data_IF_979094714298
#
_entry.id   IF_979094714298
#
_cell.length_a   1.000
_cell.length_b   1.000
_cell.length_c   1.000
_cell.angle_alpha   90.00
_cell.angle_beta   90.00
_cell.angle_gamma   90.00
#
_symmetry.space_group_name_H-M   'P 1'
#
loop_
_entity.id
_entity.type
_entity.pdbx_description
1 polymer ?
#
# COMPACT_ATOMS: atom_id res chain seq x y z
N UNK A 1 -18.87 4.96 17.69
CA UNK A 1 -18.30 3.53 16.59
C UNK A 1 -17.03 4.45 16.36
N UNK A 2 -15.27 3.55 16.75
CA UNK A 2 -14.20 4.41 16.70
C UNK A 2 -13.98 3.97 15.05
N UNK A 3 -13.19 5.13 15.46
CA UNK A 3 -13.15 6.24 13.69
C UNK A 3 -12.15 5.14 13.19
N UNK A 4 -10.83 5.00 14.14
CA UNK A 4 -10.14 3.88 13.53
C UNK A 4 -10.43 2.80 13.10
N UNK A 5 -11.40 1.80 13.76
CA UNK A 5 -11.89 0.57 13.37
C UNK A 5 -12.29 0.63 12.57
N UNK A 6 -13.02 1.81 11.87
CA UNK A 6 -13.44 1.93 10.78
C UNK A 6 -12.82 1.92 9.41
N UNK A 7 -11.61 2.85 9.55
CA UNK A 7 -10.60 2.98 8.66
C UNK A 7 -9.73 1.59 8.64
N UNK A 8 -9.51 0.86 9.37
CA UNK A 8 -9.53 -0.54 9.33
C UNK A 8 -10.14 -1.32 8.84
N UNK A 9 -11.54 -1.24 8.99
CA UNK A 9 -12.09 -2.34 8.18
C UNK A 9 -12.53 -2.15 6.55
N UNK A 10 -12.64 -0.61 6.14
CA UNK A 10 -12.44 0.36 5.12
C UNK A 10 -10.95 -0.70 4.29
N UNK A 11 -10.02 -0.76 4.60
CA UNK A 11 -8.34 -1.64 4.49
C UNK A 11 -8.66 -2.56 4.00
N UNK A 12 -9.10 -3.29 4.85
CA UNK A 12 -9.42 -4.86 4.73
C UNK A 12 -10.32 -5.04 3.28
N UNK A 13 -11.43 -4.63 3.65
CA UNK A 13 -12.15 -4.16 1.95
C UNK A 13 -11.52 -4.23 0.84
N UNK A 14 -10.58 -3.22 1.02
CA UNK A 14 -9.81 -2.84 -0.14
C UNK A 14 -9.03 -3.70 -0.77
N UNK A 15 -7.92 -4.24 0.34
CA UNK A 15 -6.89 -5.53 0.45
C UNK A 15 -7.89 -6.38 -0.24
N UNK A 16 -9.01 -6.60 -0.23
CA UNK A 16 -10.06 -8.12 -0.67
C UNK A 16 -10.30 -7.86 -1.85
N UNK A 17 -10.90 -6.60 -2.42
CA UNK A 17 -11.44 -6.18 -3.79
C UNK A 17 -10.43 -6.20 -5.02
N UNK A 18 -9.07 -6.31 -4.17
CA UNK A 18 -8.12 -6.12 -5.22
C UNK A 18 -8.09 -7.21 -6.82
N UNK A 19 -7.83 -7.10 -7.57
CA UNK A 19 -8.14 -7.82 -9.12
C UNK A 19 -7.07 -7.76 -9.77
N UNK A 20 -6.88 -5.98 -10.34
CA UNK A 20 -6.02 -6.05 -11.43
C UNK A 20 -4.74 -6.20 -10.58
N UNK A 21 -4.25 -6.01 -9.25
CA UNK A 21 -3.35 -5.42 -8.55
C UNK A 21 -3.27 -6.31 -7.87
N UNK A 22 -4.01 -7.74 -7.96
CA UNK A 22 -4.21 -8.39 -7.45
C UNK A 22 -2.82 -9.40 -6.86
N UNK A 23 -1.97 -9.68 -7.78
CA UNK A 23 -0.55 -9.95 -7.90
C UNK A 23 0.77 -9.11 -6.60
N UNK A 24 0.07 -7.70 -5.70
CA UNK A 24 0.94 -7.09 -5.04
C UNK A 24 0.37 -7.74 -3.79
N UNK A 25 -0.59 -8.59 -3.37
CA UNK A 25 -0.73 -9.40 -1.98
C UNK A 25 0.18 -10.43 -1.79
N UNK A 26 0.61 -10.87 -3.05
CA UNK A 26 1.91 -12.23 -2.95
C UNK A 26 3.57 -11.42 -2.17
N UNK A 27 3.48 -10.02 -1.97
CA UNK A 27 4.52 -9.58 -1.70
C UNK A 27 4.86 -9.67 0.03
N UNK A 28 6.09 -9.70 0.43
CA UNK A 28 6.19 -9.83 1.86
C UNK A 28 5.60 -9.00 2.67
N UNK A 29 5.98 -7.49 2.42
CA UNK A 29 5.62 -6.44 2.83
C UNK A 29 3.95 -6.50 3.05
N UNK A 30 3.34 -6.29 1.82
CA UNK A 30 1.96 -6.11 1.39
C UNK A 30 0.83 -7.59 2.23
N UNK A 31 1.92 -8.89 1.87
CA UNK A 31 1.12 -9.71 2.73
C UNK A 31 1.40 -9.38 4.37
N UNK A 32 2.23 -9.64 4.79
CA UNK A 32 2.28 -8.93 6.23
C UNK A 32 1.38 -7.98 6.69
N UNK A 33 1.14 -6.77 6.10
CA UNK A 33 0.57 -5.52 6.09
C UNK A 33 -0.68 -6.13 6.52
N UNK A 34 -1.57 -7.39 5.34
CA UNK A 34 -2.94 -7.40 5.03
C UNK A 34 -3.24 -8.66 6.54
N UNK A 35 -2.43 -9.20 6.54
CA UNK A 35 -2.25 -9.63 8.41
C UNK A 35 -2.80 -9.86 9.28
N UNK A 36 -2.04 -8.30 9.67
CA UNK A 36 -1.92 -7.39 10.91
C UNK A 36 -3.40 -6.66 10.61
N UNK A 37 -3.64 -6.24 9.28
CA UNK A 37 -5.10 -5.24 9.20
C UNK A 37 -6.42 -6.55 9.38
N UNK A 38 -5.81 -8.06 8.65
CA UNK A 38 -6.97 -8.65 9.25
C UNK A 38 -7.31 -9.20 10.42
N UNK A 39 -6.10 -9.29 11.37
CA UNK A 39 -6.49 -9.44 12.61
C UNK A 39 -6.90 -8.26 13.03
N UNK A 40 -6.59 -7.11 13.60
CA UNK A 40 -7.40 -5.70 13.86
C UNK A 40 -8.98 -6.14 13.52
N UNK A 41 -9.56 -6.64 12.34
CA UNK A 41 -11.02 -6.89 11.97
C UNK A 41 -11.18 -7.98 12.52
N UNK A 42 -10.60 -9.15 13.32
CA UNK A 42 -11.49 -10.45 13.94
C UNK A 42 -12.22 -9.27 15.18
N UNK A 43 -13.56 -9.96 15.99
CA UNK A 43 -13.63 -9.92 17.02
C UNK A 43 -12.84 -10.27 18.28
N UNK A 44 -11.83 -11.29 18.14
CA UNK A 44 -10.93 -11.62 18.91
C UNK A 44 -9.62 -10.74 19.41
N UNK A 45 -9.12 -10.83 20.41
CA UNK A 45 -8.32 -9.88 20.83
C UNK A 45 -6.91 -10.47 21.94
N UNK A 46 -5.62 -10.32 21.19
CA UNK A 46 -4.73 -10.64 22.13
C UNK A 46 -3.64 -9.72 21.75
N UNK A 47 -2.93 -9.21 22.53
CA UNK A 47 -2.13 -8.38 22.38
C UNK A 47 -0.94 -8.77 21.33
N UNK A 48 -0.28 -10.23 22.55
CA UNK A 48 1.01 -10.13 21.56
C UNK A 48 1.06 -10.98 20.17
N UNK A 49 0.16 -11.29 20.08
CA UNK A 49 0.04 -11.62 18.24
C UNK A 49 -0.16 -10.38 17.72
N UNK A 50 -1.23 -9.23 18.16
CA UNK A 50 -1.18 -7.73 17.76
C UNK A 50 0.23 -7.70 17.40
N UNK A 51 1.25 -7.31 18.25
CA UNK A 51 2.23 -6.93 18.41
C UNK A 51 3.31 -7.63 17.41
N UNK A 52 3.57 -9.06 17.57
CA UNK A 52 3.92 -9.89 16.32
C UNK A 52 3.82 -9.17 14.69
N UNK A 53 2.32 -9.34 13.99
CA UNK A 53 1.96 -9.02 12.91
C UNK A 53 2.38 -7.93 13.09
N UNK A 54 1.79 -6.59 13.81
CA UNK A 54 2.79 -5.02 13.93
C UNK A 54 3.99 -5.10 13.33
N UNK A 55 5.30 -5.84 14.32
CA UNK A 55 6.59 -5.94 13.88
C UNK A 55 7.35 -7.06 12.64
N UNK A 56 6.44 -7.64 12.47
CA UNK A 56 6.41 -8.60 11.43
C UNK A 56 6.16 -7.96 10.27
N UNK A 57 5.24 -7.15 9.85
CA UNK A 57 5.03 -6.12 9.08
C UNK A 57 6.01 -4.94 8.73
N UNK A 58 6.71 -4.23 10.10
CA UNK A 58 7.32 -3.24 10.68
C UNK A 58 8.24 -3.24 9.80
N UNK A 59 8.93 -4.66 9.89
CA UNK A 59 10.20 -5.83 9.67
C UNK A 59 10.24 -5.68 8.33
N UNK A 60 9.52 -6.05 7.49
CA UNK A 60 9.52 -6.54 6.17
C UNK A 60 9.69 -5.17 5.25
N UNK A 61 9.17 -4.03 5.88
CA UNK A 61 8.98 -2.86 5.24
C UNK A 61 10.56 -2.25 5.21
N UNK A 62 10.95 -2.10 6.49
CA UNK A 62 12.24 -1.89 6.72
C UNK A 62 13.09 -2.46 5.82
N UNK A 63 13.02 -3.89 5.57
CA UNK A 63 13.73 -4.54 4.96
C UNK A 63 13.72 -4.51 3.72
N UNK A 64 12.68 -4.33 3.18
CA UNK A 64 12.53 -4.24 1.52
C UNK A 64 12.29 -2.54 1.10
N UNK A 65 12.25 -1.50 1.64
CA UNK A 65 11.80 -0.31 1.55
C UNK A 65 13.28 0.67 1.78
N UNK A 66 13.79 1.59 0.73
CA UNK A 66 14.81 2.61 1.22
C UNK A 66 14.31 3.81 2.07
N UNK A 67 12.99 3.79 2.36
CA UNK A 67 12.21 4.37 3.14
C UNK A 67 11.34 3.77 3.62
N UNK A 68 10.90 3.97 5.22
CA UNK A 68 9.95 3.67 5.87
C UNK A 68 8.40 4.07 5.37
N UNK A 69 8.15 3.84 4.03
CA UNK A 69 6.80 4.43 3.83
C UNK A 69 5.87 3.26 3.14
N UNK A 70 5.06 3.05 3.48
CA UNK A 70 4.20 1.95 2.84
C UNK A 70 3.65 3.15 1.00
N UNK A 71 3.15 4.05 1.05
CA UNK A 71 2.81 4.98 0.40
C UNK A 71 4.25 4.68 -0.95
N UNK A 72 5.29 4.66 -0.47
CA UNK A 72 5.67 5.07 -1.96
C UNK A 72 6.54 3.47 -2.15
N UNK A 73 6.50 2.06 -1.15
CA UNK A 73 6.01 1.01 -1.42
C UNK A 73 4.91 0.30 -2.23
N UNK A 74 4.36 0.84 -1.82
CA UNK A 74 2.93 0.85 -2.85
C UNK A 74 3.13 1.14 -4.81
N UNK A 75 3.42 2.59 -4.22
CA UNK A 75 4.24 2.92 -5.51
C UNK A 75 4.92 2.65 -6.35
N UNK A 76 6.11 2.17 -5.73
CA UNK A 76 7.00 0.80 -6.44
C UNK A 76 6.50 -0.46 -6.90
N UNK A 77 5.76 -0.79 -5.91
CA UNK A 77 4.71 -1.90 -6.68
C UNK A 77 3.92 -1.58 -7.66
N UNK A 78 3.16 -0.98 -7.89
CA UNK A 78 2.18 -0.61 -8.36
C UNK A 78 3.22 -0.10 -10.15
N UNK A 79 4.46 0.07 -10.28
CA UNK A 79 5.45 0.80 -11.01
C UNK A 79 5.90 -0.40 -11.88
N UNK A 80 6.81 -1.35 -10.68
CA UNK A 80 7.66 -2.09 -10.82
C UNK A 80 7.59 -3.57 -10.89
N UNK A 81 6.69 -3.90 -9.97
CA UNK A 81 5.57 -5.00 -10.24
C UNK A 81 5.07 -5.45 -11.50
N UNK A 82 4.41 -6.97 -11.18
CA UNK A 82 4.12 -7.54 -11.99
C UNK A 82 2.75 -7.54 -11.97
N UNK A 83 1.83 -6.85 -13.06
CA UNK A 83 0.38 -6.83 -12.81
C UNK A 83 -0.61 -6.95 -14.03
N UNK A 84 -1.70 -7.12 -14.15
CA UNK A 84 -2.28 -7.75 -15.37
C UNK A 84 -1.97 -6.53 -16.38
N UNK A 85 -2.37 -5.13 -15.30
CA UNK A 85 -2.13 -4.49 -16.56
C UNK A 85 -0.89 -4.33 -17.06
N UNK A 86 -0.02 -4.46 -16.48
CA UNK A 86 1.10 -4.56 -17.55
C UNK A 86 1.52 -5.69 -18.53
N UNK A 87 1.09 -6.56 -18.13
CA UNK A 87 0.93 -7.64 -19.19
C UNK A 87 -0.20 -8.20 -20.68
N UNK A 88 -1.11 -6.89 -20.32
CA UNK A 88 -1.91 -6.82 -21.18
C UNK A 88 -1.46 -5.55 -22.01
N UNK A 89 -0.79 -4.82 -21.91
CA UNK A 89 0.03 -3.68 -22.37
C UNK A 89 0.63 -4.17 -23.18
N UNK A 90 2.01 -5.37 -23.19
CA UNK A 90 2.89 -5.91 -23.27
C UNK A 90 2.39 -6.39 -24.77
N UNK A 91 1.04 -7.34 -24.77
CA UNK A 91 0.85 -8.39 -25.21
C UNK A 91 -0.08 -7.51 -26.58
N UNK A 92 0.06 -5.83 -26.55
CA UNK A 92 -0.13 -5.62 -27.46
C UNK A 92 -2.31 -5.65 -27.70
N UNK A 93 -2.62 -6.53 -26.78
CA UNK A 93 -4.09 -6.32 -26.99
C UNK A 93 -4.58 -4.80 -26.68
N UNK A 94 -5.96 -4.76 -27.45
CA UNK A 94 -6.47 -3.70 -26.93
C UNK A 94 -6.84 -3.57 -25.38
N UNK A 95 -6.73 -2.32 -24.80
CA UNK A 95 -7.20 -2.42 -23.42
C UNK A 95 -8.71 -2.52 -23.12
N UNK A 96 -8.99 -3.86 -22.69
CA UNK A 96 -10.60 -3.75 -22.59
C UNK A 96 -11.17 -2.68 -21.91
N UNK A 97 -12.07 -1.79 -22.28
CA UNK A 97 -12.52 -0.68 -21.20
C UNK A 97 -13.21 -1.18 -19.93
N UNK A 98 -13.81 -2.05 -19.79
CA UNK A 98 -13.80 -2.93 -18.65
C UNK A 98 -12.75 -2.73 -17.68
N UNK A 99 -11.33 -3.24 -17.84
CA UNK A 99 -10.12 -3.06 -17.81
C UNK A 99 -9.83 -2.07 -17.31
N UNK A 100 -9.76 -1.27 -18.37
CA UNK A 100 -9.45 0.70 -17.90
C UNK A 100 -10.32 0.97 -16.77
N UNK A 101 -11.38 0.65 -16.57
CA UNK A 101 -12.27 1.03 -15.99
C UNK A 101 -12.26 0.46 -14.41
N UNK A 102 -11.73 -0.62 -14.27
CA UNK A 102 -11.44 -1.00 -13.07
C UNK A 102 -10.24 -0.84 -12.65
N UNK A 103 -9.37 -0.69 -13.65
CA UNK A 103 -7.80 -0.14 -12.69
C UNK A 103 -7.51 1.26 -12.62
N UNK A 104 -8.53 2.60 -12.82
CA UNK A 104 -9.10 3.36 -12.53
C UNK A 104 -9.32 3.30 -11.25
N UNK A 105 -10.32 2.49 -10.79
CA UNK A 105 -11.27 2.34 -9.41
C UNK A 105 -10.14 1.99 -8.68
N UNK A 106 -9.58 0.84 -9.22
CA UNK A 106 -8.38 0.34 -8.08
C UNK A 106 -7.31 1.13 -7.71
N UNK A 107 -6.92 2.10 -8.17
CA UNK A 107 -6.19 3.18 -8.14
C UNK A 107 -6.51 4.00 -7.27
N UNK A 108 -7.84 4.50 -6.83
CA UNK A 108 -8.33 5.02 -6.03
C UNK A 108 -8.36 4.27 -5.30
N UNK A 109 -8.51 3.54 -4.89
CA UNK A 109 -8.40 2.46 -3.79
C UNK A 109 -6.87 2.23 -3.06
N UNK A 110 -6.67 2.20 -3.94
CA UNK A 110 -4.25 2.19 -3.28
C UNK A 110 -4.27 2.98 -3.18
N UNK A 111 -4.79 4.25 -3.48
CA UNK A 111 -4.26 5.64 -3.00
C UNK A 111 -4.65 5.70 -1.50
N UNK A 112 -5.71 5.41 -1.42
CA UNK A 112 -6.54 5.56 0.16
C UNK A 112 -5.50 4.50 0.83
N UNK A 113 -5.30 3.37 0.81
CA UNK A 113 -4.45 2.02 1.05
C UNK A 113 -3.15 2.79 1.69
N UNK A 114 -2.58 3.22 0.83
CA UNK A 114 -1.59 4.47 0.59
C UNK A 114 -1.33 5.54 1.80
N UNK A 115 -2.40 6.14 2.08
CA UNK A 115 -2.87 7.16 3.31
C UNK A 115 -2.66 6.78 4.78
N UNK A 116 -2.69 4.99 4.88
CA UNK A 116 -2.56 5.28 6.50
C UNK A 116 -1.09 5.22 6.92
N UNK A 117 -1.61 5.86 8.43
CA UNK A 117 -0.27 6.09 9.12
C UNK A 117 -0.28 4.91 9.90
N UNK A 118 1.17 4.87 10.38
CA UNK A 118 1.03 3.73 11.57
C UNK A 118 0.47 3.86 12.51
N UNK A 119 0.25 5.75 13.11
CA UNK A 119 -0.87 5.99 13.97
C UNK A 119 -2.08 5.51 14.35
N UNK A 120 -2.35 5.73 12.89
CA UNK A 120 -4.19 4.92 12.92
C UNK A 120 -4.25 3.71 13.10
N UNK A 121 -3.15 2.74 12.89
CA UNK A 121 -3.17 1.59 13.61
C UNK A 121 -2.68 1.50 15.18
N UNK A 122 -1.98 2.21 15.43
CA UNK A 122 -1.73 2.25 16.80
C UNK A 122 -2.87 2.72 17.53
N UNK A 123 -3.50 3.42 17.36
CA UNK A 123 -4.42 4.25 17.61
C UNK A 123 -5.96 2.88 18.10
N UNK A 124 -6.03 2.57 16.63
CA UNK A 124 -6.98 1.05 16.52
C UNK A 124 -6.95 0.20 17.57
N UNK A 125 -5.11 -0.31 17.71
CA UNK A 125 -4.98 -1.29 18.72
C UNK A 125 -5.72 -1.03 20.25
N UNK A 126 -5.32 0.34 20.48
CA UNK A 126 -5.51 1.69 21.72
C UNK A 126 -7.13 1.33 21.98
N UNK A 127 -7.81 0.90 20.78
CA UNK A 127 -9.38 1.38 20.97
C UNK A 127 -9.84 -0.20 21.13
N UNK A 128 -9.05 -0.86 20.81
CA UNK A 128 -9.55 -2.57 20.26
C UNK A 128 -9.81 -2.97 21.52
N UNK A 129 -8.68 -2.98 23.03
CA UNK A 129 -9.01 -3.92 24.09
C UNK A 129 -8.89 -3.14 24.92
N UNK A 130 -9.10 -3.41 26.20
CA UNK A 130 -8.88 -3.37 27.69
C UNK A 130 -7.19 -3.67 27.84
N UNK A 131 -6.73 -2.76 27.64
CA UNK A 131 -5.05 -2.63 27.72
C UNK A 131 -4.77 -1.75 29.44
N UNK A 132 -3.52 -2.50 30.07
CA UNK A 132 -2.75 -2.33 30.89
C UNK A 132 -2.34 -1.25 30.74
N UNK A 133 -1.65 -0.15 31.44
CA UNK A 133 -0.56 0.96 31.03
C UNK A 133 0.48 0.42 29.91
N UNK A 134 1.42 -0.80 30.91
CA UNK A 134 2.31 -1.31 30.51
C UNK A 134 2.34 -1.50 28.80
N UNK A 135 1.40 -2.49 28.67
CA UNK A 135 0.71 -2.83 27.27
C UNK A 135 0.81 -1.76 26.34
N UNK A 136 0.29 -0.19 26.51
CA UNK A 136 -0.02 0.66 25.64
C UNK A 136 1.09 2.00 25.70
N UNK A 137 1.66 1.45 26.83
CA UNK A 137 3.06 2.19 26.63
C UNK A 137 4.13 1.80 25.15
N UNK A 138 4.16 -0.16 25.30
CA UNK A 138 4.93 -0.77 23.90
C UNK A 138 4.33 -0.26 22.82
N UNK A 139 2.64 -0.12 22.74
CA UNK A 139 2.27 0.23 21.80
C UNK A 139 2.79 1.62 21.26
N UNK A 140 2.49 2.93 22.42
CA UNK A 140 3.07 3.67 21.95
C UNK A 140 4.74 4.03 21.47
N UNK A 141 4.92 3.39 21.82
CA UNK A 141 6.82 2.78 21.32
C UNK A 141 6.79 2.16 20.26
N UNK A 142 6.14 1.74 19.91
CA UNK A 142 6.52 1.04 18.32
C UNK A 142 6.26 1.67 17.01
N UNK A 143 8.20 1.26 16.09
CA UNK A 143 8.26 1.98 15.10
C UNK A 143 6.92 2.67 14.51
N UNK A 144 7.10 3.90 13.87
CA UNK A 144 6.28 4.87 13.51
C UNK A 144 6.76 5.05 12.05
N UNK A 145 5.71 4.78 11.13
CA UNK A 145 6.21 4.48 9.72
C UNK A 145 5.35 5.22 8.87
N UNK A 146 5.08 6.02 7.57
CA UNK A 146 4.34 6.66 6.28
C UNK A 146 4.67 8.15 7.27
N UNK A 147 5.38 8.73 7.85
CA UNK A 147 5.47 9.90 8.23
C UNK A 147 5.58 10.72 6.69
N UNK A 148 5.54 12.25 6.89
CA UNK A 148 5.52 13.04 5.57
C UNK A 148 6.81 12.90 5.30
N UNK A 149 7.81 12.35 5.03
CA UNK A 149 9.22 12.61 4.40
C UNK A 149 9.13 13.12 3.39
N UNK A 150 9.52 14.44 3.46
CA UNK A 150 9.84 15.63 2.76
C UNK A 150 10.81 14.69 1.38
N UNK A 151 11.30 13.68 0.52
CA UNK A 151 12.05 13.70 0.34
C UNK A 151 12.35 14.56 -1.13
N UNK A 152 14.00 14.95 -1.18
CA UNK A 152 14.14 15.46 -1.89
C UNK A 152 15.01 14.85 -3.38
N UNK A 153 14.10 14.13 -4.04
CA UNK A 153 14.48 13.96 -5.58
C UNK A 153 14.67 14.83 -6.60
N UNK A 154 15.64 15.74 -6.72
CA UNK A 154 16.19 16.10 -7.84
C UNK A 154 16.33 15.26 -8.88
N UNK A 155 15.96 14.66 -9.93
CA UNK A 155 16.18 13.92 -10.91
C UNK A 155 15.31 13.78 -11.95
N UNK A 156 15.77 14.15 -13.03
CA UNK A 156 14.55 14.51 -14.53
C UNK A 156 14.41 13.08 -15.17
N UNK A 157 14.70 12.13 -14.76
CA UNK A 157 13.70 10.53 -15.20
C UNK A 157 12.09 10.48 -15.26
N UNK A 158 11.70 9.98 -16.46
CA UNK A 158 10.23 9.76 -16.27
C UNK A 158 9.39 9.11 -15.16
N UNK A 159 10.65 8.06 -15.31
CA UNK A 159 10.20 7.58 -13.04
C UNK A 159 9.90 7.75 -12.10
N UNK A 160 11.18 9.41 -11.94
CA UNK A 160 10.41 9.52 -10.93
C UNK A 160 9.63 10.83 -11.29
N UNK A 161 9.05 11.22 -12.19
CA UNK A 161 8.42 12.11 -12.79
C UNK A 161 6.65 11.27 -12.09
N UNK A 162 6.58 10.27 -12.78
CA UNK A 162 5.39 9.36 -12.35
C UNK A 162 5.30 9.21 -10.50
N UNK A 163 6.73 8.54 -10.21
CA UNK A 163 6.87 8.46 -8.63
C UNK A 163 6.06 10.03 -8.33
N UNK A 164 6.86 10.83 -8.72
CA UNK A 164 6.44 11.75 -7.60
C UNK A 164 5.03 12.44 -7.37
N UNK A 165 4.21 12.28 -9.25
CA UNK A 165 2.76 12.00 -9.20
C UNK A 165 2.20 11.60 -8.06
N UNK A 166 2.77 10.39 -8.70
CA UNK A 166 1.53 9.26 -7.48
C UNK A 166 1.69 10.07 -5.87
N UNK A 167 3.04 10.45 -5.63
CA UNK A 167 3.55 10.56 -4.18
C UNK A 167 2.78 11.76 -3.61
N UNK A 168 2.52 12.95 -4.93
CA UNK A 168 2.62 14.46 -4.46
C UNK A 168 0.70 14.32 -4.15
N UNK A 169 0.10 13.94 -5.59
CA UNK A 169 -1.17 13.65 -5.66
C UNK A 169 -2.11 13.06 -5.07
N UNK A 170 -3.00 13.48 -5.37
CA UNK A 170 -4.47 13.06 -4.41
C UNK A 170 -5.52 12.99 -5.56
N UNK A 171 -5.97 11.83 -6.06
CA UNK A 171 -6.36 11.60 -7.60
C UNK A 171 -6.07 10.09 -8.30
N UNK A 172 -4.80 9.37 -7.88
CA UNK A 172 -4.08 8.46 -8.57
C UNK A 172 -5.27 7.81 -9.81
N UNK A 173 -6.49 7.80 -9.78
CA UNK A 173 -7.38 7.20 -10.64
C UNK A 173 -6.75 8.08 -12.10
N UNK A 174 -6.65 9.51 -12.20
CA UNK A 174 -5.94 9.96 -13.33
C UNK A 174 -4.65 10.20 -13.79
N UNK A 175 -4.04 9.06 -13.14
CA UNK A 175 -2.57 8.51 -13.76
C UNK A 175 -2.25 7.82 -14.34
N UNK A 176 -3.64 6.96 -14.73
CA UNK A 176 -3.71 5.78 -15.48
C UNK A 176 -3.04 6.10 -16.78
N UNK A 177 -2.71 7.24 -17.58
CA UNK A 177 -2.13 7.68 -18.87
C UNK A 177 -0.90 7.48 -18.61
N UNK A 178 0.04 8.33 -17.65
CA UNK A 178 1.04 8.43 -16.80
C UNK A 178 1.73 7.25 -17.11
N UNK A 179 1.04 5.84 -16.18
CA UNK A 179 1.12 4.58 -15.24
C UNK A 179 1.54 3.85 -16.93
N UNK A 180 0.75 3.93 -18.09
CA UNK A 180 0.84 3.20 -19.17
C UNK A 180 1.91 4.36 -20.20
N UNK A 181 2.15 5.02 -20.10
CA UNK A 181 3.61 5.69 -20.77
C UNK A 181 4.71 5.19 -19.99
N UNK A 182 4.96 5.14 -18.19
CA UNK A 182 5.82 4.57 -18.14
C UNK A 182 5.76 2.49 -18.69
N UNK A 183 4.77 1.92 -18.67
CA UNK A 183 5.02 0.80 -18.75
C UNK A 183 5.49 0.54 -20.25
N UNK A 184 4.60 1.25 -21.29
CA UNK A 184 5.36 0.99 -22.49
C UNK A 184 6.70 1.74 -22.94
N UNK A 185 7.49 2.55 -21.94
CA UNK A 185 8.77 3.07 -22.12
C UNK A 185 9.82 2.15 -21.69
N UNK A 186 9.67 1.32 -20.18
CA UNK A 186 10.37 0.27 -19.37
C UNK A 186 9.72 -0.75 -19.60
N UNK A 187 8.63 -0.90 -20.13
CA UNK A 187 8.34 -2.70 -19.91
C UNK A 187 8.53 -3.39 -21.57
N UNK A 188 9.43 -2.64 -22.15
CA UNK A 188 9.66 -3.16 -23.52
C UNK A 188 11.19 -3.65 -23.81
N UNK A 189 11.87 -3.26 -22.80
CA UNK A 189 13.52 -3.43 -21.95
C UNK A 189 13.43 -4.77 -21.94
N UNK A 190 13.07 -5.36 -21.54
CA UNK A 190 13.07 -7.35 -21.48
C UNK A 190 12.92 -7.83 -22.17
N UNK A 191 12.96 -7.36 -23.73
CA UNK A 191 12.76 -7.93 -24.85
C UNK A 191 13.95 -7.60 -26.01
N UNK A 192 15.45 -7.36 -25.34
CA UNK A 192 16.50 -7.67 -26.51
C UNK A 192 17.71 -8.58 -25.62
#
# INVERSE_FOLDING_TARGET
>A
MNFELEKIKKINLILNSLCIFKDLLNDDVISSYKELISYLNKNEFDINNLLNYYNTFTYNLIEKSEELSIRKYIIDKILMGDNILKKIISSNESTNKLITKQTRYELTLLEELSNIKSEDIKTAILEKGFLSEFEKSIIKNLITWNEDIKTKTEDNKIEDKVKQKLFSNKNWNTLLEDIIEFYNKYGIEEIN
#
